data_IF_820204848564
#
_entry.id   IF_820204848564
#
_cell.length_a   1.000
_cell.length_b   1.000
_cell.length_c   1.000
_cell.angle_alpha   90.00
_cell.angle_beta   90.00
_cell.angle_gamma   90.00
#
_symmetry.space_group_name_H-M   'P 1'
#
loop_
_entity.id
_entity.type
_entity.pdbx_description
1 polymer ?
#
# COMPACT_ATOMS: atom_id res chain seq x y z
N UNK A 1 -1.14 7.33 -18.00
CA UNK A 1 -0.71 6.32 -16.69
C UNK A 1 -1.64 7.33 -15.45
N UNK A 2 -1.70 6.17 -14.33
CA UNK A 2 -1.66 7.08 -13.30
C UNK A 2 -0.31 7.66 -12.28
N UNK A 3 -0.72 8.68 -11.74
CA UNK A 3 0.16 9.41 -11.23
C UNK A 3 -0.52 8.99 -10.04
N UNK A 4 0.49 8.23 -9.37
CA UNK A 4 0.45 8.14 -7.58
C UNK A 4 0.75 9.01 -6.70
N UNK A 5 1.80 9.98 -6.92
CA UNK A 5 2.12 10.68 -6.30
C UNK A 5 1.38 12.22 -6.59
N UNK A 6 0.18 12.68 -7.10
CA UNK A 6 -0.61 13.50 -7.49
C UNK A 6 -1.97 12.76 -7.08
N UNK A 7 -2.11 11.68 -6.82
CA UNK A 7 -3.24 10.99 -5.88
C UNK A 7 -2.85 10.79 -4.87
N UNK A 8 -1.88 10.80 -3.98
CA UNK A 8 -1.58 10.93 -2.80
C UNK A 8 -1.93 12.25 -2.10
N UNK A 9 -1.67 13.67 -2.58
CA UNK A 9 -2.26 14.49 -2.67
C UNK A 9 -3.98 15.26 -2.94
N UNK A 10 -4.54 14.73 -3.75
CA UNK A 10 -5.76 14.49 -3.75
C UNK A 10 -6.71 14.10 -3.04
N UNK A 11 -5.62 12.29 -2.35
CA UNK A 11 -6.50 11.62 -0.62
C UNK A 11 -6.78 13.02 0.20
N UNK A 12 -5.28 13.26 0.64
CA UNK A 12 -5.22 14.35 1.58
C UNK A 12 -5.78 15.12 1.56
N UNK A 13 -5.93 16.45 0.79
CA UNK A 13 -6.35 17.17 -0.11
C UNK A 13 -8.18 16.81 0.74
N UNK A 14 -8.50 16.10 0.13
CA UNK A 14 -9.98 15.51 0.19
C UNK A 14 -10.32 14.87 2.00
N UNK A 15 -9.36 14.42 2.75
CA UNK A 15 -9.25 14.54 4.16
C UNK A 15 -9.37 15.70 4.28
N UNK A 16 -8.08 16.54 4.83
CA UNK A 16 -8.53 18.09 4.87
C UNK A 16 -10.22 18.38 4.98
N UNK A 17 -10.62 18.77 3.75
CA UNK A 17 -11.92 18.83 3.23
C UNK A 17 -12.79 18.74 3.83
N UNK A 18 -13.11 17.18 4.73
CA UNK A 18 -13.91 16.47 4.92
C UNK A 18 -13.89 16.65 6.74
N UNK A 19 -12.80 16.87 6.96
CA UNK A 19 -12.38 17.39 8.56
C UNK A 19 -11.99 15.58 9.29
N UNK A 20 -11.71 14.78 8.34
CA UNK A 20 -10.98 13.54 8.63
C UNK A 20 -9.49 14.01 9.06
N UNK A 21 -8.93 12.68 10.31
CA UNK A 21 -8.34 12.43 10.76
C UNK A 21 -6.74 12.69 9.79
N UNK A 22 -5.80 13.40 10.21
CA UNK A 22 -4.55 13.64 9.33
C UNK A 22 -3.38 13.55 10.40
N UNK A 23 -3.15 13.77 11.52
CA UNK A 23 -2.52 14.23 12.58
C UNK A 23 -2.01 12.85 13.72
N UNK A 24 -3.13 12.43 13.67
CA UNK A 24 -2.82 11.29 14.78
C UNK A 24 -2.28 10.17 14.03
N UNK A 25 -1.19 9.28 13.64
CA UNK A 25 -0.56 8.56 12.53
C UNK A 25 -1.08 7.31 13.18
N UNK A 26 -0.84 6.45 14.39
CA UNK A 26 -1.32 5.47 14.97
C UNK A 26 -3.10 5.08 14.58
N UNK A 27 -3.89 6.37 14.47
CA UNK A 27 -5.36 6.05 14.19
C UNK A 27 -5.63 5.96 12.38
N UNK A 28 -4.76 6.11 12.08
CA UNK A 28 -4.51 6.48 10.33
C UNK A 28 -4.12 5.08 10.33
N UNK A 29 -3.35 4.11 11.00
CA UNK A 29 -2.87 2.66 10.84
C UNK A 29 -4.08 2.08 11.34
N UNK A 30 -4.61 1.99 12.18
CA UNK A 30 -5.57 1.44 12.76
C UNK A 30 -6.90 1.91 11.46
N UNK A 31 -6.98 2.63 10.81
CA UNK A 31 -8.13 2.61 9.96
C UNK A 31 -7.71 1.82 8.65
N UNK A 32 -6.53 2.05 8.42
CA UNK A 32 -5.92 1.44 6.98
C UNK A 32 -6.05 -0.20 6.99
N UNK A 33 -6.06 -0.72 8.81
CA UNK A 33 -6.58 -2.15 8.86
C UNK A 33 -7.65 -3.01 9.11
N UNK A 34 -8.48 -1.56 9.05
CA UNK A 34 -10.11 -1.62 9.24
C UNK A 34 -10.00 -2.06 7.68
N UNK A 35 -10.12 -1.39 6.53
CA UNK A 35 -10.19 -1.46 5.05
C UNK A 35 -9.65 -2.78 4.90
N UNK A 36 -8.51 -3.28 5.44
CA UNK A 36 -8.36 -4.85 4.94
C UNK A 36 -8.84 -5.62 5.65
N UNK A 37 -9.16 -5.37 6.98
CA UNK A 37 -10.46 -6.52 7.50
C UNK A 37 -12.12 -6.89 6.66
N UNK A 38 -12.10 -5.62 6.29
CA UNK A 38 -13.37 -5.13 5.16
C UNK A 38 -13.08 -5.92 3.75
N UNK A 39 -11.96 -5.59 3.46
CA UNK A 39 -11.63 -6.55 2.11
C UNK A 39 -11.58 -8.06 2.65
N UNK A 40 -10.73 -8.68 3.60
CA UNK A 40 -11.16 -9.51 3.89
C UNK A 40 -12.53 -10.35 3.94
N UNK A 41 -13.80 -9.81 4.77
CA UNK A 41 -14.42 -10.03 4.92
C UNK A 41 -15.64 -10.20 3.92
N UNK A 42 -15.27 -8.89 2.70
CA UNK A 42 -16.20 -8.89 1.36
C UNK A 42 -15.35 -10.47 0.50
N UNK A 43 -13.93 -10.56 0.51
CA UNK A 43 -13.81 -12.03 0.01
C UNK A 43 -14.40 -13.26 0.66
N UNK A 44 -14.18 -13.62 1.98
CA UNK A 44 -15.03 -14.63 2.73
C UNK A 44 -16.32 -14.82 2.21
N UNK A 45 -17.11 -13.86 2.46
CA UNK A 45 -18.46 -13.72 2.04
C UNK A 45 -19.12 -13.49 0.55
N UNK A 46 -18.02 -13.34 -0.49
CA UNK A 46 -18.56 -14.11 -1.62
C UNK A 46 -18.68 -12.42 -2.42
N UNK A 47 -18.91 -11.59 -1.82
CA UNK A 47 -19.56 -10.53 -2.06
C UNK A 47 -18.70 -9.76 -3.39
N UNK A 48 -19.52 -9.11 -4.06
CA UNK A 48 -19.32 -7.94 -4.90
C UNK A 48 -18.25 -7.04 -4.98
N UNK A 49 -18.42 -6.23 -3.72
CA UNK A 49 -17.53 -5.36 -3.50
C UNK A 49 -16.38 -5.40 -3.15
N UNK A 50 -15.00 -6.45 -3.39
CA UNK A 50 -14.02 -6.76 -3.08
C UNK A 50 -13.22 -5.69 -3.60
N UNK A 51 -13.16 -5.34 -4.72
CA UNK A 51 -12.62 -4.41 -5.74
C UNK A 51 -12.92 -2.71 -4.95
N UNK A 52 -13.70 -2.64 -4.32
CA UNK A 52 -13.65 -1.35 -4.02
C UNK A 52 -13.07 -1.47 -2.20
N UNK A 53 -13.22 -2.42 -1.66
CA UNK A 53 -12.34 -2.62 -0.75
C UNK A 53 -11.00 -2.60 -0.65
N UNK A 54 -10.39 -2.75 -1.84
CA UNK A 54 -8.90 -2.39 -2.02
C UNK A 54 -8.89 -1.80 -2.28
N UNK A 55 -9.34 -1.09 -3.04
CA UNK A 55 -9.11 0.69 -2.96
C UNK A 55 -9.76 1.32 -2.17
N UNK A 56 -9.93 0.99 -1.22
CA UNK A 56 -10.22 1.68 0.11
C UNK A 56 -8.34 1.86 1.00
N UNK A 57 -8.27 0.37 0.97
CA UNK A 57 -6.95 -0.10 1.16
C UNK A 57 -6.13 0.89 0.65
N UNK A 58 -6.11 0.88 -0.55
CA UNK A 58 -4.84 2.08 -1.15
C UNK A 58 -5.03 3.21 -0.99
N UNK A 59 -6.23 4.00 -0.92
CA UNK A 59 -6.77 5.31 -0.56
C UNK A 59 -5.93 5.60 1.04
N UNK A 60 -5.90 4.62 2.13
CA UNK A 60 -5.57 4.87 3.40
C UNK A 60 -3.69 4.50 3.01
N UNK A 61 -3.70 3.77 2.46
CA UNK A 61 -2.10 3.93 2.02
C UNK A 61 -1.47 5.32 1.57
N UNK A 62 -2.40 5.57 0.30
CA UNK A 62 -2.07 6.75 -0.29
C UNK A 62 -2.03 8.33 0.57
N UNK A 63 -3.10 8.38 1.54
CA UNK A 63 -2.86 9.04 2.72
C UNK A 63 -2.01 9.21 3.52
N UNK A 64 -1.98 7.96 4.02
CA UNK A 64 -0.46 7.73 5.10
C UNK A 64 0.75 8.03 4.63
N UNK A 65 0.78 7.90 3.30
CA UNK A 65 1.89 8.39 2.48
C UNK A 65 2.38 9.61 2.73
N UNK A 66 1.18 10.44 2.18
CA UNK A 66 1.22 12.11 2.42
C UNK A 66 1.48 12.43 3.43
N UNK A 67 1.03 12.29 4.38
CA UNK A 67 1.10 12.45 5.92
C UNK A 67 2.39 12.62 6.12
N UNK A 68 3.19 11.43 5.94
CA UNK A 68 4.66 10.84 6.54
C UNK A 68 5.44 11.59 5.34
N UNK A 69 5.29 12.20 4.75
CA UNK A 69 5.89 12.86 3.23
C UNK A 69 6.55 11.81 2.67
N UNK A 70 6.23 10.53 2.32
CA UNK A 70 6.91 9.43 1.20
C UNK A 70 6.18 9.84 -0.02
N UNK A 71 7.37 9.30 -1.00
CA UNK A 71 7.01 8.96 -2.17
C UNK A 71 6.66 8.03 -2.62
N UNK A 72 5.48 7.36 -2.45
CA UNK A 72 4.66 5.99 -2.24
C UNK A 72 5.25 5.25 -4.25
N UNK A 73 4.73 6.37 -5.42
CA UNK A 73 5.08 6.21 -6.31
C UNK A 73 6.76 5.41 -6.24
N UNK A 74 7.13 6.07 -5.82
CA UNK A 74 9.30 5.98 -6.22
C UNK A 74 9.05 4.49 -4.94
N UNK A 75 8.99 4.43 -3.97
CA UNK A 75 8.84 3.72 -3.13
C UNK A 75 8.31 2.08 -4.02
N UNK A 76 7.42 1.79 -5.09
CA UNK A 76 6.87 0.90 -5.30
C UNK A 76 7.25 0.62 -6.60
N UNK A 77 8.04 1.39 -7.10
CA UNK A 77 8.44 1.70 -8.67
C UNK A 77 9.66 0.80 -8.23
N UNK A 78 10.87 1.49 -7.19
CA UNK A 78 11.67 0.80 -6.45
C UNK A 78 11.84 -0.61 -6.23
N UNK A 79 10.05 -0.76 -5.20
CA UNK A 79 10.61 -2.46 -4.78
C UNK A 79 10.00 -3.35 -6.06
N UNK A 80 8.77 -2.94 -6.85
CA UNK A 80 9.30 -3.65 -8.00
C UNK A 80 10.05 -4.43 -9.18
N UNK A 81 11.10 -3.16 -9.22
CA UNK A 81 12.42 -3.83 -9.93
C UNK A 81 13.10 -4.09 -8.73
N UNK A 82 13.61 -3.82 -7.84
CA UNK A 82 14.16 -4.88 -6.97
C UNK A 82 13.46 -6.20 -6.54
N UNK A 83 12.09 -6.67 -6.35
CA UNK A 83 12.07 -7.64 -6.59
C UNK A 83 11.49 -8.68 -8.14
N UNK A 84 11.92 -7.79 -9.18
CA UNK A 84 12.35 -8.57 -10.44
C UNK A 84 13.60 -8.96 -10.24
N UNK A 85 14.72 -8.45 -9.37
CA UNK A 85 16.11 -9.24 -9.84
C UNK A 85 16.08 -10.18 -8.37
N UNK A 86 15.32 -10.66 -7.78
CA UNK A 86 15.74 -11.48 -6.66
C UNK A 86 15.83 -13.01 -7.21
N UNK A 87 16.55 -13.65 -6.87
CA UNK A 87 16.88 -14.96 -6.50
C UNK A 87 16.38 -15.50 -5.62
N UNK A 88 15.34 -16.86 -6.03
CA UNK A 88 14.99 -17.96 -5.07
C UNK A 88 15.01 -19.06 -5.64
N UNK A 89 15.80 -19.94 -4.57
CA UNK A 89 15.45 -21.24 -4.65
C UNK A 89 14.75 -22.39 -3.93
N UNK A 90 14.25 -23.58 -3.83
CA UNK A 90 13.79 -24.33 -2.75
C UNK A 90 14.37 -25.11 -2.55
N UNK A 91 14.38 -25.05 -1.16
CA UNK A 91 15.62 -25.98 -0.19
C UNK A 91 14.14 -26.52 0.74
N UNK A 92 13.90 -28.24 0.64
CA UNK A 92 13.22 -28.86 1.26
C UNK A 92 11.72 -28.66 1.15
N UNK A 93 11.60 -27.89 -0.54
CA UNK A 93 9.98 -27.28 -0.42
C UNK A 93 9.66 -26.27 -0.25
N UNK A 94 10.94 -25.15 1.06
CA UNK A 94 10.42 -23.71 1.00
C UNK A 94 11.01 -23.02 -0.26
N UNK A 95 10.34 -21.56 -0.57
CA UNK A 95 10.99 -21.08 -1.13
C UNK A 95 12.06 -19.82 -0.75
N UNK A 96 13.07 -20.54 -0.60
CA UNK A 96 14.21 -19.85 0.15
C UNK A 96 14.52 -18.16 -0.45
N UNK A 97 14.74 -17.08 -0.42
CA UNK A 97 15.35 -16.12 -1.27
C UNK A 97 16.77 -16.28 -1.11
N UNK A 98 17.59 -15.90 -2.28
CA UNK A 98 18.99 -16.49 -2.28
C UNK A 98 19.94 -15.46 -2.27
N UNK A 99 19.58 -14.38 -3.18
CA UNK A 99 20.16 -13.09 -3.54
C UNK A 99 19.49 -11.89 -3.40
N UNK A 100 20.04 -10.51 -2.37
CA UNK A 100 19.12 -9.38 -2.45
C UNK A 100 19.85 -8.67 -3.72
N UNK A 101 19.38 -7.89 -4.09
CA UNK A 101 19.63 -7.13 -5.61
C UNK A 101 19.86 -5.80 -4.52
N UNK A 102 20.95 -5.22 -4.63
CA UNK A 102 21.04 -4.00 -3.90
C UNK A 102 21.71 -3.62 -5.16
N UNK A 103 21.17 -1.97 -5.67
CA UNK A 103 21.07 -1.01 -6.43
C UNK A 103 22.76 -0.59 -5.97
N UNK A 104 23.87 -0.38 -6.81
CA UNK A 104 25.52 0.10 -6.51
C UNK A 104 24.73 1.57 -6.77
N UNK A 105 25.28 2.48 -5.50
CA UNK A 105 24.95 3.39 -5.50
C UNK A 105 25.68 4.30 -6.00
#
# INVERSE_FOLDING_TARGET
MVDLKALQKQVYQNKIEKGFNVTNIEKEFCLAYGEMAEAYEAYRKKKDDLGEEFADVIIYLLGLSEILGIDLEHELLHKIEKNRHREYQKIDGVTVRTKEYEESV
#
